data_IF_670342754289
#
_entry.id   IF_670342754289
#
_cell.length_a   1.000
_cell.length_b   1.000
_cell.length_c   1.000
_cell.angle_alpha   90.00
_cell.angle_beta   90.00
_cell.angle_gamma   90.00
#
_symmetry.space_group_name_H-M   'P 1'
#
loop_
_entity.id
_entity.type
_entity.pdbx_description
1 polymer ?
#
# COMPACT_ATOMS: atom_id res chain seq x y z
N UNK A 1 40.72 -10.38 -15.63
CA UNK A 1 39.56 -9.81 -15.03
C UNK A 1 38.85 -8.82 -16.27
N UNK A 2 37.34 -9.09 -16.07
CA UNK A 2 36.80 -8.63 -16.89
C UNK A 2 36.35 -7.62 -16.33
N UNK A 3 36.53 -6.29 -16.09
CA UNK A 3 35.70 -4.94 -16.00
C UNK A 3 35.04 -4.85 -16.48
N UNK A 4 33.67 -4.30 -16.38
CA UNK A 4 32.42 -3.93 -17.14
C UNK A 4 32.62 -2.65 -17.12
N UNK A 5 33.41 -1.92 -17.86
CA UNK A 5 33.24 -0.72 -18.26
C UNK A 5 32.15 -0.06 -19.57
N UNK A 6 31.22 0.38 -18.93
CA UNK A 6 30.34 0.87 -19.91
C UNK A 6 30.59 2.19 -20.26
N UNK A 7 31.71 1.83 -21.47
CA UNK A 7 31.29 3.56 -22.41
C UNK A 7 29.97 3.95 -23.39
N UNK A 8 29.25 4.57 -22.10
CA UNK A 8 28.06 5.40 -22.95
C UNK A 8 28.27 6.17 -23.33
N UNK A 9 28.14 6.26 -24.80
CA UNK A 9 27.82 7.66 -25.65
C UNK A 9 26.21 7.78 -25.67
N UNK A 10 25.81 9.14 -25.73
CA UNK A 10 24.39 9.48 -24.98
C UNK A 10 23.24 8.73 -25.06
N UNK A 11 23.96 7.79 -25.82
CA UNK A 11 22.59 6.18 -26.36
C UNK A 11 22.08 5.70 -25.25
N UNK A 12 23.29 5.48 -23.99
CA UNK A 12 23.25 4.61 -22.78
C UNK A 12 22.64 5.21 -21.69
N UNK A 13 22.19 6.41 -22.20
CA UNK A 13 20.72 6.99 -20.82
C UNK A 13 19.39 6.49 -21.47
N UNK A 14 19.44 6.20 -22.78
CA UNK A 14 18.15 5.48 -22.72
C UNK A 14 17.73 4.86 -22.13
N UNK A 15 18.25 3.03 -22.02
CA UNK A 15 17.77 1.85 -21.34
C UNK A 15 18.11 2.06 -20.25
N UNK A 16 18.83 3.17 -19.49
CA UNK A 16 19.02 3.28 -17.90
C UNK A 16 17.21 4.08 -18.02
N UNK A 17 17.10 5.41 -18.54
CA UNK A 17 15.86 6.25 -18.23
C UNK A 17 14.60 4.67 -18.49
N UNK A 18 14.66 4.09 -19.46
CA UNK A 18 13.81 2.97 -19.12
C UNK A 18 13.65 2.07 -17.84
N UNK A 19 14.49 1.96 -17.96
CA UNK A 19 14.53 1.07 -16.43
C UNK A 19 14.53 1.49 -14.90
N UNK A 20 14.42 3.32 -15.09
CA UNK A 20 14.61 3.61 -14.24
C UNK A 20 13.16 4.36 -14.08
N UNK A 21 12.32 4.69 -14.97
CA UNK A 21 11.35 4.42 -15.56
C UNK A 21 10.25 3.30 -14.73
N UNK A 22 10.66 2.44 -14.95
CA UNK A 22 9.93 0.69 -15.12
C UNK A 22 10.08 0.79 -13.44
N UNK A 23 11.00 1.14 -12.68
CA UNK A 23 11.24 0.56 -11.20
C UNK A 23 10.13 2.18 -10.52
N UNK A 24 10.42 3.26 -11.28
CA UNK A 24 9.45 4.11 -9.91
C UNK A 24 7.99 4.00 -10.65
N UNK A 25 7.34 3.20 -11.79
CA UNK A 25 6.33 2.94 -12.22
C UNK A 25 5.71 1.84 -11.47
N UNK A 26 6.33 0.32 -10.72
CA UNK A 26 6.40 0.20 -10.03
C UNK A 26 6.02 0.13 -8.88
N UNK A 27 6.86 0.89 -8.29
CA UNK A 27 6.76 1.55 -7.13
C UNK A 27 5.52 2.61 -6.65
N UNK A 28 5.05 3.01 -8.28
CA UNK A 28 3.09 3.60 -7.96
C UNK A 28 2.07 2.71 -8.24
N UNK A 29 2.75 1.46 -8.30
CA UNK A 29 1.78 0.21 -9.49
C UNK A 29 0.59 -0.10 -7.92
N UNK A 30 0.98 0.02 -6.63
CA UNK A 30 0.44 -0.49 -5.36
C UNK A 30 -0.67 0.55 -5.48
N UNK A 31 -0.49 2.08 -5.30
CA UNK A 31 -1.17 3.16 -5.73
C UNK A 31 -2.49 3.27 -6.33
N UNK A 32 -2.08 2.55 -7.57
CA UNK A 32 -3.56 2.27 -8.56
C UNK A 32 -4.60 1.37 -8.07
N UNK A 33 -4.33 0.21 -7.53
CA UNK A 33 -4.61 -0.67 -6.95
C UNK A 33 -6.33 -0.81 -6.03
N UNK A 34 -5.61 0.59 -5.14
CA UNK A 34 -6.75 0.81 -4.14
C UNK A 34 -8.36 1.25 -4.26
N UNK A 35 -8.64 1.44 -5.88
CA UNK A 35 -9.91 2.51 -6.05
C UNK A 35 -10.80 0.91 -6.80
N UNK A 36 -10.88 0.07 -6.84
CA UNK A 36 -12.07 -0.85 -7.63
C UNK A 36 -12.26 -1.85 -6.61
N UNK A 37 -12.40 -2.33 -5.37
CA UNK A 37 -12.45 -3.22 -4.52
C UNK A 37 -14.09 -3.08 -3.65
N UNK A 38 -14.82 -2.09 -4.22
CA UNK A 38 -16.37 -1.54 -3.58
C UNK A 38 -17.29 -2.00 -4.00
N UNK A 39 -17.31 -2.77 -5.81
CA UNK A 39 -18.51 -2.38 -6.27
C UNK A 39 -19.08 -4.10 -6.40
N UNK A 40 -19.46 -4.83 -5.89
CA UNK A 40 -19.94 -6.35 -6.13
C UNK A 40 -21.18 -5.43 -6.76
N UNK A 41 -21.89 -6.18 -7.88
CA UNK A 41 -22.96 -5.79 -8.64
C UNK A 41 -23.39 -7.20 -8.38
N UNK A 42 -24.59 -7.46 -7.65
CA UNK A 42 -25.69 -8.53 -7.49
C UNK A 42 -26.52 -8.04 -8.53
N UNK A 43 -27.25 -9.50 -9.08
CA UNK A 43 -28.21 -9.67 -9.94
C UNK A 43 -29.36 -9.39 -9.15
N UNK A 44 -30.62 -9.14 -9.60
CA UNK A 44 -32.27 -9.04 -9.09
C UNK A 44 -32.65 -10.47 -9.14
N UNK A 45 -32.08 -11.27 -9.79
CA UNK A 45 -32.40 -13.05 -9.67
C UNK A 45 -32.25 -14.01 -8.21
N UNK A 46 -31.46 -13.26 -7.30
CA UNK A 46 -30.76 -13.62 -5.85
C UNK A 46 -31.68 -12.80 -4.98
N UNK A 47 -32.25 -11.75 -5.05
CA UNK A 47 -33.86 -11.48 -3.99
C UNK A 47 -34.30 -12.01 -3.35
N UNK A 48 -35.15 -12.86 -4.28
CA UNK A 48 -36.44 -13.67 -3.60
C UNK A 48 -35.71 -15.18 -2.66
N UNK A 49 -34.63 -15.23 -2.41
CA UNK A 49 -34.11 -15.92 -1.21
C UNK A 49 -33.48 -15.69 0.07
N UNK A 50 -33.75 -14.48 -0.21
CA UNK A 50 -33.18 -13.60 1.33
C UNK A 50 -34.37 -13.18 2.47
N UNK A 51 -35.66 -13.43 1.98
CA UNK A 51 -36.47 -12.85 3.10
C UNK A 51 -36.40 -13.29 4.01
N UNK A 52 -36.05 -15.07 3.97
CA UNK A 52 -36.58 -16.30 5.27
C UNK A 52 -35.21 -16.08 6.21
N UNK A 53 -34.37 -15.07 6.24
CA UNK A 53 -32.79 -15.63 6.52
C UNK A 53 -33.02 -14.05 7.72
N UNK A 54 -33.88 -13.32 7.79
CA UNK A 54 -33.72 -12.15 8.93
C UNK A 54 -33.56 -12.04 10.54
N UNK A 55 -32.48 -13.54 10.83
CA UNK A 55 -32.49 -13.55 12.11
C UNK A 55 -31.06 -13.88 12.12
N UNK A 56 -29.87 -13.36 13.29
CA UNK A 56 -28.68 -13.84 13.29
C UNK A 56 -27.38 -13.32 12.20
N UNK A 57 -28.20 -12.23 11.78
CA UNK A 57 -26.76 -11.39 11.09
C UNK A 57 -26.39 -10.88 12.26
N UNK A 58 -25.14 -11.58 13.12
CA UNK A 58 -23.87 -10.88 14.00
C UNK A 58 -23.76 -10.06 13.28
N UNK A 59 -23.40 -8.99 13.56
CA UNK A 59 -22.75 -7.74 13.11
C UNK A 59 -21.45 -8.07 13.58
N UNK A 60 -20.68 -8.68 12.84
CA UNK A 60 -19.02 -8.81 13.14
C UNK A 60 -18.79 -7.68 13.10
N UNK A 61 -18.26 -7.15 14.33
CA UNK A 61 -17.28 -5.88 14.13
C UNK A 61 -16.18 -5.49 12.95
N UNK A 62 -16.57 -5.07 12.30
CA UNK A 62 -15.28 -4.77 11.12
C UNK A 62 -14.04 -4.54 11.77
N UNK A 63 -12.77 -5.28 12.53
CA UNK A 63 -11.29 -5.08 13.00
C UNK A 63 -11.09 -4.26 11.97
N UNK A 64 -10.47 -2.88 11.82
CA UNK A 64 -9.77 -2.38 10.77
C UNK A 64 -8.94 -1.27 11.78
N UNK A 65 -7.60 -1.16 10.93
CA UNK A 65 -6.69 -0.60 11.41
C UNK A 65 -5.39 0.00 10.28
N UNK A 66 -5.32 1.15 10.11
CA UNK A 66 -4.11 2.09 8.85
C UNK A 66 -3.35 2.90 9.61
N UNK A 67 -2.57 3.45 8.76
CA UNK A 67 -1.48 4.25 9.12
C UNK A 67 -1.63 5.37 7.67
N UNK A 68 -1.84 6.73 7.60
CA UNK A 68 -2.07 7.58 6.39
C UNK A 68 -0.52 8.55 6.92
N UNK A 69 0.29 8.77 5.62
CA UNK A 69 1.19 10.04 5.84
C UNK A 69 0.70 10.93 5.75
N UNK A 70 0.92 11.92 6.25
CA UNK A 70 0.19 13.44 5.56
C UNK A 70 2.36 14.10 5.65
N UNK A 71 2.42 14.33 4.94
CA UNK A 71 3.85 14.32 4.54
C UNK A 71 4.64 13.38 5.80
N UNK A 72 5.93 13.93 6.43
CA UNK A 72 6.34 13.24 6.95
C UNK A 72 6.03 12.84 8.21
N UNK A 73 4.75 13.54 8.57
CA UNK A 73 3.98 13.33 10.15
C UNK A 73 3.09 11.96 9.88
N UNK A 74 3.28 10.79 10.48
CA UNK A 74 2.32 9.38 10.64
C UNK A 74 1.23 9.70 11.27
N UNK A 75 0.06 9.47 10.69
CA UNK A 75 -1.17 9.31 11.45
C UNK A 75 -1.73 7.84 11.48
N UNK A 76 -2.09 7.47 12.82
CA UNK A 76 -2.83 5.73 13.00
C UNK A 76 -4.14 6.36 13.06
N UNK A 77 -4.83 5.51 11.97
CA UNK A 77 -6.33 5.54 12.56
C UNK A 77 -6.93 3.73 12.64
N UNK A 78 -7.74 3.75 13.15
CA UNK A 78 -8.23 2.19 13.56
C UNK A 78 -9.33 2.07 14.90
N UNK A 79 -10.16 0.97 14.77
CA UNK A 79 -11.24 0.47 15.61
C UNK A 79 -10.20 -0.68 16.46
N UNK A 80 -9.82 -1.65 16.02
CA UNK A 80 -9.16 -2.80 16.46
C UNK A 80 -7.64 -2.37 17.37
N UNK A 81 -7.20 -2.62 18.36
CA UNK A 81 -6.68 -2.38 19.22
C UNK A 81 -5.60 -2.91 19.23
N UNK A 82 -5.18 -4.33 18.50
CA UNK A 82 -3.91 -5.08 18.14
C UNK A 82 -4.03 -4.19 16.44
N UNK A 83 -4.26 -3.89 16.02
CA UNK A 83 -4.17 -3.48 14.45
C UNK A 83 -3.76 -2.21 14.55
N UNK A 84 -3.82 -1.43 15.61
CA UNK A 84 -3.01 -0.12 16.05
C UNK A 84 -1.87 -0.30 16.34
N UNK A 85 -1.17 -1.38 17.68
CA UNK A 85 -0.08 -1.75 18.00
C UNK A 85 0.75 -1.70 16.80
N UNK A 86 0.16 -2.38 15.50
CA UNK A 86 1.13 -3.04 14.45
C UNK A 86 1.07 -1.41 13.88
N UNK A 87 0.51 -0.72 13.90
CA UNK A 87 0.49 0.33 12.75
C UNK A 87 1.66 1.13 13.46
N UNK A 88 1.62 1.29 14.94
CA UNK A 88 2.74 2.38 15.79
C UNK A 88 3.82 1.47 15.62
N UNK A 89 4.14 0.46 15.30
CA UNK A 89 5.30 -0.80 15.04
C UNK A 89 5.87 -0.12 13.99
N UNK A 90 4.75 0.10 12.80
CA UNK A 90 5.57 0.23 11.34
C UNK A 90 5.75 1.92 11.32
N UNK A 91 4.81 2.65 12.15
CA UNK A 91 5.51 4.33 12.30
C UNK A 91 6.83 4.27 12.71
N UNK A 92 7.28 3.39 14.07
CA UNK A 92 8.35 3.78 14.71
C UNK A 92 9.73 3.25 13.91
N UNK A 93 9.63 2.21 13.12
CA UNK A 93 10.26 1.20 12.38
C UNK A 93 10.77 2.63 10.90
N UNK A 94 9.51 3.40 10.32
CA UNK A 94 10.07 4.50 9.37
C UNK A 94 10.67 5.62 9.83
N UNK A 95 10.25 6.05 11.34
CA UNK A 95 11.01 7.24 12.03
C UNK A 95 12.60 6.57 12.09
N UNK A 96 12.80 5.53 12.92
CA UNK A 96 13.90 5.27 12.89
C UNK A 96 14.78 5.22 11.77
N UNK A 97 14.33 4.62 10.52
CA UNK A 97 14.84 4.38 9.25
C UNK A 97 15.07 6.05 8.80
N UNK A 98 14.67 6.58 9.21
CA UNK A 98 14.60 8.45 8.50
C UNK A 98 15.85 9.02 9.61
N UNK A 99 15.63 8.69 10.51
CA UNK A 99 16.68 8.72 11.83
C UNK A 99 18.38 8.74 10.99
N UNK A 100 18.31 7.27 11.17
CA UNK A 100 19.57 6.14 10.52
C UNK A 100 19.98 7.01 9.34
N UNK A 101 19.07 7.16 8.11
CA UNK A 101 19.16 8.42 7.24
C UNK A 101 20.23 9.10 7.05
N UNK A 102 19.35 10.35 7.90
CA UNK A 102 19.60 11.19 8.39
C UNK A 102 20.98 11.46 8.98
N UNK A 103 21.24 10.78 10.09
CA UNK A 103 22.39 10.55 10.82
C UNK A 103 23.82 9.98 10.04
N UNK A 104 23.40 9.81 9.09
CA UNK A 104 24.73 8.88 8.16
C UNK A 104 25.03 10.10 7.09
N UNK A 105 23.92 10.71 6.26
CA UNK A 105 24.05 12.04 5.82
C UNK A 105 24.84 12.82 5.92
#
# INVERSE_FOLDING_TARGET
>A
MIFPIIYGSGLSIIPFLLIFLGIVLMFFSPFQFQRDADQVFIPPEYESSFEDNAREERKEEKHYGGLIMIGPIPIIFGNDKNLIYISIGVVVLIILVFILYYLRG
#
